data_IF_114420601608
#
_entry.id   IF_114420601608
#
_cell.length_a   1.000
_cell.length_b   1.000
_cell.length_c   1.000
_cell.angle_alpha   90.00
_cell.angle_beta   90.00
_cell.angle_gamma   90.00
#
_symmetry.space_group_name_H-M   'P 1'
#
loop_
_entity.id
_entity.type
_entity.pdbx_description
1 polymer ?
#
# COMPACT_ATOMS: atom_id res chain seq x y z
N UNK A 1 18.62 9.44 -1.93
CA UNK A 1 17.76 10.11 -0.74
C UNK A 1 16.60 9.70 -1.46
N UNK A 2 16.11 9.30 -2.97
CA UNK A 2 15.00 9.53 -3.33
C UNK A 2 13.27 8.60 -3.43
N UNK A 3 14.12 7.57 -3.05
CA UNK A 3 12.93 6.55 -2.89
C UNK A 3 12.04 6.31 -1.46
N UNK A 4 12.83 7.28 -0.39
CA UNK A 4 11.74 6.84 1.00
C UNK A 4 10.45 7.89 1.09
N UNK A 5 9.83 8.87 -0.05
CA UNK A 5 9.30 9.77 0.47
C UNK A 5 7.76 9.44 0.16
N UNK A 6 8.19 8.67 -1.27
CA UNK A 6 6.62 8.16 -2.40
C UNK A 6 6.09 6.67 -1.13
N UNK A 7 6.54 5.87 -0.21
CA UNK A 7 5.94 5.19 0.45
C UNK A 7 5.43 6.29 1.97
N UNK A 8 5.70 7.57 2.17
CA UNK A 8 5.03 7.67 3.28
C UNK A 8 3.90 8.76 3.33
N UNK A 9 3.62 9.19 1.39
CA UNK A 9 2.85 9.88 1.30
C UNK A 9 1.63 9.04 0.72
N UNK A 10 1.93 7.28 0.21
CA UNK A 10 0.74 6.67 0.45
C UNK A 10 0.53 6.29 1.11
N UNK A 11 0.75 5.82 2.49
CA UNK A 11 0.47 5.65 3.79
C UNK A 11 -0.45 6.86 4.51
N UNK A 12 -0.13 8.25 4.34
CA UNK A 12 -1.14 9.27 4.17
C UNK A 12 -1.93 9.60 3.84
N UNK A 13 -2.39 8.72 2.21
CA UNK A 13 -3.51 8.78 1.67
C UNK A 13 -4.18 7.78 1.94
N UNK A 14 -3.95 6.05 2.38
CA UNK A 14 -4.49 5.43 2.76
C UNK A 14 -5.16 5.59 4.67
N UNK A 15 -4.36 5.78 5.34
CA UNK A 15 -4.67 6.81 6.75
C UNK A 15 -5.93 7.41 6.84
N UNK A 16 -6.15 7.82 5.56
CA UNK A 16 -7.56 8.89 5.56
C UNK A 16 -8.74 8.34 6.03
N UNK A 17 -9.44 8.95 7.02
CA UNK A 17 -10.62 8.38 7.49
C UNK A 17 -11.79 7.75 6.26
N UNK A 18 -11.55 7.95 5.40
CA UNK A 18 -12.47 8.26 4.24
C UNK A 18 -12.15 6.52 3.87
N UNK A 19 -10.92 6.41 3.71
CA UNK A 19 -10.56 4.98 2.66
C UNK A 19 -10.63 4.05 4.43
N UNK A 20 -10.32 4.35 5.49
CA UNK A 20 -11.11 3.42 6.54
C UNK A 20 -11.86 2.71 6.32
N UNK A 21 -13.17 3.90 6.22
CA UNK A 21 -14.53 3.49 6.43
C UNK A 21 -15.02 2.64 4.84
N UNK A 22 -14.16 2.74 3.86
CA UNK A 22 -14.60 1.44 2.83
C UNK A 22 -14.07 -0.12 3.37
N UNK A 23 -13.01 0.00 4.48
CA UNK A 23 -13.03 -1.46 4.97
C UNK A 23 -12.09 -1.48 6.49
N UNK A 24 -13.42 -1.54 6.93
CA UNK A 24 -13.25 -1.35 9.01
C UNK A 24 -12.40 -2.69 9.66
N UNK A 25 -12.33 -3.78 8.84
CA UNK A 25 -11.16 -5.00 8.93
C UNK A 25 -10.14 -4.58 8.49
N UNK A 26 -9.59 -4.01 7.78
CA UNK A 26 -8.32 -3.48 7.09
C UNK A 26 -7.96 -2.85 8.42
N UNK A 27 -6.15 -3.64 9.13
CA UNK A 27 -5.48 -3.36 9.60
C UNK A 27 -4.12 -2.72 8.98
N UNK A 28 -3.91 -1.43 9.26
CA UNK A 28 -2.90 -0.68 8.37
C UNK A 28 -1.28 -0.51 9.37
N UNK A 29 -0.68 -1.56 9.27
CA UNK A 29 0.70 -1.40 9.65
C UNK A 29 1.70 -0.77 9.16
N UNK A 30 2.88 0.19 9.84
CA UNK A 30 4.24 0.79 9.30
C UNK A 30 5.30 0.27 10.00
N UNK A 31 6.35 -0.40 9.78
CA UNK A 31 7.22 -0.54 10.36
C UNK A 31 8.72 -0.08 9.64
N UNK A 32 9.33 0.80 10.26
CA UNK A 32 10.03 1.70 10.28
C UNK A 32 11.66 1.18 10.31
N UNK A 33 12.12 0.45 9.46
CA UNK A 33 13.49 -0.23 9.13
C UNK A 33 14.07 1.27 9.04
N UNK A 34 15.80 0.81 9.36
CA UNK A 34 17.17 1.19 9.15
C UNK A 34 17.79 0.81 8.39
N UNK A 35 17.37 -0.77 7.52
CA UNK A 35 17.89 -0.94 6.74
C UNK A 35 18.24 -0.91 5.59
N UNK A 36 18.82 -0.61 4.78
CA UNK A 36 19.42 0.37 3.49
C UNK A 36 18.57 -0.62 2.41
N UNK A 37 17.59 -1.18 2.58
CA UNK A 37 16.49 -1.96 2.06
C UNK A 37 16.11 -0.82 1.14
N UNK A 38 15.22 -0.91 0.44
CA UNK A 38 13.99 -0.37 -0.74
C UNK A 38 12.75 -0.35 0.13
N UNK A 39 11.81 0.53 0.33
CA UNK A 39 10.69 0.21 0.92
C UNK A 39 9.85 -0.62 -0.01
N UNK A 40 8.66 -1.23 0.85
CA UNK A 40 8.33 -2.26 0.12
C UNK A 40 6.32 -2.30 1.19
N UNK A 41 5.31 -2.27 0.39
CA UNK A 41 4.32 -2.15 0.78
C UNK A 41 3.94 -3.55 0.48
N UNK A 42 3.46 -4.30 1.72
CA UNK A 42 2.86 -5.61 1.71
C UNK A 42 1.26 -5.92 1.81
N UNK A 43 0.45 -6.44 0.86
CA UNK A 43 -1.01 -6.28 1.24
C UNK A 43 -1.22 -8.05 1.51
N UNK A 44 -1.83 -7.83 2.53
CA UNK A 44 -2.46 -9.32 2.85
C UNK A 44 -3.61 -9.40 2.72
N UNK A 45 -3.89 -10.23 1.98
CA UNK A 45 -6.01 -10.50 1.40
C UNK A 45 -6.20 -11.42 2.09
N UNK A 46 -7.50 -11.39 2.96
CA UNK A 46 -8.64 -12.64 3.28
C UNK A 46 -7.87 -13.83 2.98
N UNK A 47 -8.06 -13.93 1.50
CA UNK A 47 -8.26 -14.91 -0.10
C UNK A 47 -6.65 -15.43 0.14
N UNK A 48 -5.93 -15.41 1.45
CA UNK A 48 -4.28 -15.43 1.68
C UNK A 48 -3.70 -15.27 0.62
N UNK A 49 -3.92 -14.66 -0.34
CA UNK A 49 -2.86 -13.91 -1.46
C UNK A 49 -2.09 -12.60 -0.36
N UNK A 50 -1.04 -12.81 -1.02
CA UNK A 50 0.10 -11.93 -0.76
C UNK A 50 0.85 -11.43 -1.74
N UNK A 51 0.35 -9.76 -1.72
CA UNK A 51 1.06 -8.70 -2.55
C UNK A 51 2.41 -8.05 -2.49
N UNK A 52 3.13 -8.03 -2.65
CA UNK A 52 4.32 -6.83 -2.40
C UNK A 52 4.50 -5.75 -3.83
N UNK A 53 4.63 -4.66 -2.91
CA UNK A 53 4.66 -3.57 -4.26
C UNK A 53 6.14 -3.24 -3.70
N UNK A 54 6.74 -3.16 -4.71
CA UNK A 54 8.63 -2.42 -4.34
C UNK A 54 8.42 -1.06 -4.91
N UNK A 55 8.84 -0.31 -4.43
CA UNK A 55 8.04 1.64 -4.39
C UNK A 55 9.84 1.75 -5.03
N UNK A 56 10.96 1.30 -5.29
CA UNK A 56 11.88 1.70 -5.87
C UNK A 56 11.84 2.69 -7.05
N UNK A 57 10.86 2.06 -8.07
CA UNK A 57 10.74 2.71 -9.10
C UNK A 57 8.94 3.39 -9.75
N UNK A 58 8.41 3.33 -8.94
CA UNK A 58 7.06 3.91 -8.87
C UNK A 58 6.66 5.05 -7.71
N UNK A 59 5.95 6.00 -8.80
CA UNK A 59 5.35 7.14 -7.77
C UNK A 59 4.15 7.05 -6.98
N UNK A 60 4.04 8.10 -6.51
CA UNK A 60 2.72 7.61 -5.38
C UNK A 60 1.82 7.32 -5.84
N UNK A 61 1.48 8.32 -7.34
CA UNK A 61 0.17 8.31 -8.54
C UNK A 61 -0.07 7.04 -8.68
N UNK A 62 0.93 6.46 -9.43
CA UNK A 62 0.77 4.85 -10.53
C UNK A 62 0.66 3.91 -9.18
N UNK A 63 1.40 4.32 -8.03
CA UNK A 63 0.89 3.03 -6.63
C UNK A 63 -0.75 2.76 -6.76
N UNK A 64 -1.18 4.52 -6.18
CA UNK A 64 -2.54 4.55 -5.97
C UNK A 64 -3.87 3.63 -7.09
N UNK A 65 -3.02 3.96 -8.68
CA UNK A 65 -3.67 3.35 -9.21
C UNK A 65 -3.62 2.12 -9.61
N UNK A 66 -2.46 1.83 -9.25
CA UNK A 66 -2.43 0.14 -9.04
C UNK A 66 -3.16 -1.11 -7.78
N UNK A 67 -3.31 -0.13 -6.57
CA UNK A 67 -4.14 -0.51 -5.48
C UNK A 67 -5.81 -0.64 -5.85
N UNK A 68 -6.23 0.55 -6.56
CA UNK A 68 -7.60 0.81 -6.69
C UNK A 68 -7.75 -0.38 -7.95
N UNK A 69 -6.71 -0.40 -8.94
CA UNK A 69 -7.31 -1.89 -9.94
C UNK A 69 -7.25 -3.30 -8.93
N UNK A 70 -6.06 -3.22 -8.31
CA UNK A 70 -6.41 -4.46 -7.61
C UNK A 70 -7.41 -5.02 -6.63
N UNK A 71 -7.74 -3.19 -5.84
CA UNK A 71 -9.16 -3.63 -4.88
C UNK A 71 -10.51 -4.00 -5.98
N UNK A 72 -10.54 -3.49 -7.38
CA UNK A 72 -11.58 -3.96 -8.14
C UNK A 72 -11.63 -5.23 -9.04
N UNK A 73 -10.02 -5.69 -8.98
CA UNK A 73 -9.99 -6.85 -9.03
C UNK A 73 -10.71 -8.33 -7.96
N UNK A 74 -10.73 -7.84 -6.59
CA UNK A 74 -10.38 -9.11 -5.75
C UNK A 74 -12.09 -8.52 -5.07
N UNK A 75 -12.82 -7.28 -5.55
CA UNK A 75 -13.86 -7.07 -4.85
C UNK A 75 -15.00 -7.93 -5.99
N UNK A 76 -14.71 -8.89 -7.06
CA UNK A 76 -15.74 -8.99 -8.15
C UNK A 76 -15.61 -10.86 -7.74
N UNK A 77 -15.42 -11.69 -6.64
CA UNK A 77 -15.63 -12.83 -6.31
C UNK A 77 -16.72 -12.54 -4.91
#
# INVERSE_FOLDING_TARGET
>A
MFGFFFGREFLQHLDRKQVHRTNTKCSIKTEILCDQQEPQIIANLENGKRIIFKTAYMTTLELLQYWNRFAKQFTKE
#
